data_IF_463009388552
#
_entry.id   IF_463009388552
#
_cell.length_a   1.000
_cell.length_b   1.000
_cell.length_c   1.000
_cell.angle_alpha   90.00
_cell.angle_beta   90.00
_cell.angle_gamma   90.00
#
_symmetry.space_group_name_H-M   'P 1'
#
loop_
_entity.id
_entity.type
_entity.pdbx_description
1 polymer ?
#
# COMPACT_ATOMS: atom_id res chain seq x y z
N UNK A 1 9.83 -11.58 4.10
CA UNK A 1 8.85 -11.53 3.25
C UNK A 1 8.55 -12.96 2.81
N UNK A 2 9.50 -13.27 1.58
CA UNK A 2 9.47 -14.15 0.37
C UNK A 2 9.55 -15.34 1.09
N UNK A 3 10.40 -15.86 2.10
CA UNK A 3 10.62 -16.77 2.66
C UNK A 3 8.80 -17.58 3.87
N UNK A 4 8.48 -16.47 4.18
CA UNK A 4 6.67 -16.84 4.24
C UNK A 4 5.97 -17.13 3.19
N UNK A 5 6.39 -16.45 2.72
CA UNK A 5 5.12 -17.01 1.15
C UNK A 5 5.70 -18.38 0.43
N UNK A 6 7.01 -18.43 0.79
CA UNK A 6 7.07 -19.86 0.31
C UNK A 6 7.00 -21.20 0.94
N UNK A 7 6.71 -20.55 2.01
CA UNK A 7 6.29 -21.77 3.29
C UNK A 7 5.26 -21.36 4.32
N UNK A 8 4.38 -20.87 3.44
CA UNK A 8 2.88 -20.84 3.85
C UNK A 8 1.87 -21.87 4.98
N UNK A 9 2.31 -22.71 4.36
CA UNK A 9 2.11 -24.25 4.98
C UNK A 9 2.37 -23.93 6.63
N UNK A 10 3.48 -23.08 6.95
CA UNK A 10 4.06 -23.44 8.15
C UNK A 10 3.72 -22.05 9.10
N UNK A 11 3.16 -21.02 8.08
CA UNK A 11 2.34 -19.61 8.69
C UNK A 11 1.17 -19.54 8.36
N UNK A 12 -0.09 -20.59 9.11
CA UNK A 12 -1.35 -20.38 9.20
C UNK A 12 -1.91 -18.72 9.67
N UNK A 13 -2.86 -18.25 8.70
CA UNK A 13 -3.35 -17.02 8.79
C UNK A 13 -3.07 -16.10 8.24
N UNK A 14 -1.41 -16.21 7.94
CA UNK A 14 -1.27 -15.21 6.77
C UNK A 14 -1.96 -15.00 5.55
N UNK A 15 -2.86 -14.00 4.61
CA UNK A 15 -3.53 -13.49 4.04
C UNK A 15 -2.94 -13.33 2.33
N UNK A 16 -1.47 -13.06 2.14
CA UNK A 16 -0.98 -12.62 1.59
C UNK A 16 -0.23 -11.62 1.79
N UNK A 17 0.27 -10.60 0.82
CA UNK A 17 1.21 -9.34 0.72
C UNK A 17 0.11 -8.17 0.57
N UNK A 18 0.63 -7.01 0.48
CA UNK A 18 -0.34 -5.93 0.21
C UNK A 18 -0.20 -5.83 -1.56
N UNK A 19 0.70 -5.91 -2.30
CA UNK A 19 0.76 -5.81 -3.72
C UNK A 19 0.17 -6.94 -4.04
N UNK A 20 -0.03 -7.82 -3.24
CA UNK A 20 -1.18 -9.50 -3.64
C UNK A 20 -2.62 -9.06 -4.17
N UNK A 21 -3.03 -8.31 -2.95
CA UNK A 21 -4.49 -7.98 -2.86
C UNK A 21 -4.96 -7.05 -3.09
N UNK A 22 -4.33 -5.83 -3.54
CA UNK A 22 -4.52 -4.66 -4.05
C UNK A 22 -4.07 -4.98 -5.33
N UNK A 23 -5.70 -4.68 -6.04
CA UNK A 23 -5.21 -4.54 -7.50
C UNK A 23 -5.70 -2.77 -8.49
N UNK A 24 -5.05 -2.83 -9.61
CA UNK A 24 -5.54 -1.09 -9.77
C UNK A 24 -5.45 -1.29 -11.34
N UNK A 25 -5.81 -0.27 -11.94
CA UNK A 25 -6.04 -0.23 -13.40
C UNK A 25 -4.33 0.36 -13.83
N UNK A 26 -3.85 -0.42 -15.01
CA UNK A 26 -2.78 -0.14 -15.64
C UNK A 26 -1.99 1.48 -15.30
N UNK A 27 -2.95 2.34 -15.71
CA UNK A 27 -2.57 3.65 -15.71
C UNK A 27 -2.06 4.43 -14.14
N UNK A 28 -2.84 3.88 -13.03
CA UNK A 28 -2.15 4.12 -11.62
C UNK A 28 -0.79 3.36 -11.04
N UNK A 29 -0.73 2.57 -11.83
CA UNK A 29 0.33 1.33 -11.49
C UNK A 29 1.72 2.04 -10.63
N UNK A 30 2.13 2.87 -11.22
CA UNK A 30 3.15 3.30 -10.66
C UNK A 30 3.19 4.46 -9.95
N UNK A 31 1.93 5.01 -9.79
CA UNK A 31 1.63 5.63 -8.86
C UNK A 31 1.52 5.06 -7.78
N UNK A 32 0.82 3.87 -7.53
CA UNK A 32 0.63 3.36 -6.32
C UNK A 32 1.70 2.66 -5.89
N UNK A 33 2.46 1.81 -6.24
CA UNK A 33 3.93 1.32 -6.21
C UNK A 33 4.92 2.32 -5.50
N UNK A 34 4.78 3.91 -5.77
CA UNK A 34 5.83 4.74 -4.90
C UNK A 34 4.84 5.16 -3.83
N UNK A 35 3.52 4.79 -3.94
CA UNK A 35 2.29 5.51 -2.49
C UNK A 35 2.87 4.55 -1.68
N UNK A 36 2.79 3.01 -2.13
CA UNK A 36 2.66 2.02 -0.92
C UNK A 36 4.18 2.33 -0.92
N UNK A 37 5.52 2.16 -1.05
CA UNK A 37 6.99 1.77 -1.42
C UNK A 37 6.78 0.73 -0.48
N UNK A 38 7.73 0.53 0.65
CA UNK A 38 8.11 -0.90 0.82
C UNK A 38 6.93 -1.44 1.93
N UNK A 39 5.38 -0.74 1.99
CA UNK A 39 4.19 -1.60 2.54
C UNK A 39 3.74 -2.70 1.38
N UNK A 40 4.42 -2.12 0.23
CA UNK A 40 4.04 -3.73 -0.95
C UNK A 40 4.08 -4.66 -0.92
N UNK A 41 5.44 -5.30 0.32
CA UNK A 41 5.79 -6.35 0.80
C UNK A 41 5.65 -6.81 2.00
N UNK A 42 4.08 -5.94 2.23
CA UNK A 42 4.17 -6.08 3.94
C UNK A 42 3.10 -7.44 3.70
N UNK A 43 3.25 -7.95 5.15
CA UNK A 43 2.04 -8.78 4.91
C UNK A 43 0.95 -9.09 5.69
N UNK A 44 0.10 -9.38 4.96
CA UNK A 44 -1.35 -9.12 6.00
C UNK A 44 -1.49 -11.24 6.35
N UNK A 45 -1.98 -10.79 7.88
CA UNK A 45 -2.05 -11.37 8.77
C UNK A 45 -3.83 -11.57 9.32
N UNK A 46 -4.43 -12.16 9.68
CA UNK A 46 -5.83 -11.97 10.22
C UNK A 46 -6.23 -11.45 11.32
N UNK A 47 -4.98 -11.56 12.27
CA UNK A 47 -5.38 -10.79 13.81
C UNK A 47 -3.75 -10.23 14.04
N UNK A 48 -3.46 -9.50 15.27
CA UNK A 48 -2.54 -9.26 15.82
C UNK A 48 -1.94 -10.61 16.18
N UNK A 49 -2.35 -11.60 16.95
CA UNK A 49 -1.98 -12.76 17.67
C UNK A 49 -1.32 -13.39 16.67
N UNK A 50 -1.99 -13.63 15.86
CA UNK A 50 -1.10 -14.26 14.30
C UNK A 50 -0.48 -14.05 13.61
N UNK A 51 0.17 -12.28 13.58
CA UNK A 51 0.79 -11.43 13.37
C UNK A 51 2.03 -11.65 14.70
N UNK A 52 1.96 -11.70 15.52
CA UNK A 52 2.73 -12.09 16.62
C UNK A 52 3.59 -13.29 16.66
N UNK A 53 2.99 -14.63 16.64
CA UNK A 53 3.22 -15.77 16.28
C UNK A 53 3.92 -15.88 14.80
N UNK A 54 3.93 -15.00 13.51
CA UNK A 54 4.45 -14.94 12.58
C UNK A 54 5.82 -14.59 12.87
N UNK A 55 5.91 -13.30 14.05
CA UNK A 55 6.76 -13.00 13.85
C UNK A 55 8.09 -13.50 14.70
N UNK A 56 7.68 -14.19 15.53
CA UNK A 56 8.43 -15.04 16.71
C UNK A 56 8.77 -16.36 15.44
N UNK A 57 8.32 -16.88 14.71
CA UNK A 57 8.67 -18.01 14.22
C UNK A 57 9.55 -17.39 12.87
N UNK A 58 9.45 -16.29 12.08
CA UNK A 58 10.56 -15.72 11.60
C UNK A 58 11.82 -15.02 11.89
N UNK A 59 11.44 -14.59 13.17
CA UNK A 59 12.93 -14.57 13.78
C UNK A 59 13.75 -15.84 14.33
N UNK A 60 12.81 -16.68 15.24
CA UNK A 60 13.99 -18.00 15.37
C UNK A 60 14.28 -18.65 13.81
N UNK A 61 13.88 -18.48 12.44
CA UNK A 61 14.16 -19.09 11.46
C UNK A 61 15.50 -18.28 10.71
N UNK A 62 15.42 -17.12 11.05
CA UNK A 62 16.03 -16.34 10.83
C UNK A 62 15.52 -16.09 8.96
N UNK A 63 14.67 -15.34 9.27
CA UNK A 63 13.54 -15.21 7.65
C UNK A 63 13.95 -14.23 6.91
N UNK A 64 15.17 -13.19 7.89
CA UNK A 64 15.12 -11.61 7.30
C UNK A 64 14.16 -10.44 7.38
N UNK A 65 14.20 -9.37 7.04
CA UNK A 65 13.47 -8.05 7.17
C UNK A 65 11.74 -9.01 7.33
N UNK A 66 11.04 -8.29 7.56
CA UNK A 66 9.28 -8.88 8.35
C UNK A 66 8.31 -7.90 8.32
N UNK A 67 7.86 -7.27 8.09
CA UNK A 67 6.72 -6.28 8.27
C UNK A 67 5.47 -6.98 8.30
N UNK A 68 4.53 -6.64 8.99
CA UNK A 68 3.07 -7.48 8.92
C UNK A 68 2.13 -6.60 9.60
N UNK A 69 0.82 -6.35 9.05
CA UNK A 69 -0.50 -5.84 9.45
C UNK A 69 -1.28 -6.41 9.66
N UNK A 70 -1.91 -6.71 10.88
CA UNK A 70 -3.02 -7.75 11.11
C UNK A 70 -4.44 -6.83 10.80
N UNK A 71 -5.06 -7.65 10.01
CA UNK A 71 -6.22 -7.23 9.20
C UNK A 71 -7.31 -6.90 10.34
N UNK A 72 -7.71 -7.60 11.40
CA UNK A 72 -8.65 -7.55 12.31
C UNK A 72 -8.80 -6.10 12.92
N UNK A 73 -7.28 -5.85 13.02
CA UNK A 73 -7.08 -4.23 14.49
C UNK A 73 -6.61 -3.38 13.43
N UNK A 74 -6.36 -3.34 12.21
CA UNK A 74 -6.50 -2.07 10.77
C UNK A 74 -7.68 -2.12 10.97
N UNK A 75 -8.94 -2.93 10.22
CA UNK A 75 -10.22 -2.34 10.41
C UNK A 75 -10.96 -2.22 10.99
N UNK A 76 -11.22 -2.70 12.67
CA UNK A 76 -11.12 -1.67 13.75
C UNK A 76 -10.47 -0.75 14.25
N UNK A 77 -9.39 0.10 13.72
CA UNK A 77 -8.60 1.27 13.97
C UNK A 77 -10.14 2.22 13.33
N UNK A 78 -10.50 3.02 13.99
CA UNK A 78 -11.40 4.02 13.64
C UNK A 78 -10.59 5.21 12.76
N UNK A 79 -10.66 5.45 11.56
CA UNK A 79 -10.18 6.28 10.84
C UNK A 79 -10.67 7.08 10.26
N UNK A 80 -10.45 8.68 10.85
CA UNK A 80 -11.66 9.45 10.13
C UNK A 80 -11.00 10.33 8.59
N UNK A 81 -11.63 10.04 7.86
CA UNK A 81 -11.57 10.12 6.25
C UNK A 81 -11.87 11.55 6.01
N UNK A 82 -10.45 12.46 5.68
CA UNK A 82 -10.87 13.59 4.90
C UNK A 82 -11.50 13.59 3.76
N UNK A 83 -12.24 14.83 3.48
CA UNK A 83 -12.80 14.78 2.05
C UNK A 83 -12.19 14.86 1.10
N UNK A 84 -12.01 14.97 0.46
CA UNK A 84 -11.12 15.37 -0.80
C UNK A 84 -11.26 16.10 -1.72
N UNK A 85 -10.67 17.14 -1.25
CA UNK A 85 -11.24 18.84 -1.87
C UNK A 85 -10.77 19.11 -3.33
N UNK A 86 -12.16 19.77 -3.78
CA UNK A 86 -12.44 20.16 -5.10
C UNK A 86 -10.92 20.70 -5.74
N UNK A 87 -10.39 20.45 -6.63
CA UNK A 87 -9.62 21.14 -7.24
C UNK A 87 -8.62 20.01 -8.89
N UNK A 88 -8.83 20.85 -9.71
CA UNK A 88 -8.74 20.49 -10.89
C UNK A 88 -7.21 19.66 -10.96
N UNK A 89 -6.47 19.67 -10.36
CA UNK A 89 -5.33 18.86 -10.41
C UNK A 89 -5.19 17.42 -9.76
N UNK A 90 -6.25 17.05 -8.63
CA UNK A 90 -6.46 15.82 -8.55
C UNK A 90 -7.29 15.35 -8.91
N UNK A 91 -6.13 13.88 -9.39
CA UNK A 91 -7.13 13.01 -10.04
C UNK A 91 -8.08 12.17 -9.17
N UNK A 92 -7.51 11.54 -8.47
CA UNK A 92 -8.11 10.93 -7.30
C UNK A 92 -7.81 10.30 -5.74
N UNK A 93 -8.33 10.06 -4.82
CA UNK A 93 -7.88 9.60 -3.99
C UNK A 93 -7.19 8.42 -3.98
N UNK A 94 -5.90 7.41 -3.53
CA UNK A 94 -5.85 6.26 -3.55
C UNK A 94 -6.43 4.89 -3.57
N UNK A 95 -6.79 5.29 -2.46
CA UNK A 95 -7.63 4.33 -1.98
C UNK A 95 -9.08 4.18 -2.23
N UNK A 96 -9.72 4.91 -3.17
CA UNK A 96 -11.04 5.07 -3.76
C UNK A 96 -10.68 4.45 -5.20
N UNK A 97 -9.63 3.94 -5.62
CA UNK A 97 -9.06 3.10 -6.78
C UNK A 97 -8.59 2.19 -6.78
N UNK A 98 -8.42 1.48 -5.48
CA UNK A 98 -7.77 0.04 -5.47
C UNK A 98 -9.18 -0.60 -5.69
N UNK A 99 -8.20 -1.80 -6.19
CA UNK A 99 -9.98 -3.17 -6.72
C UNK A 99 -9.28 -4.20 -5.67
N UNK A 100 -10.03 -4.63 -4.71
CA UNK A 100 -10.08 -5.00 -3.71
C UNK A 100 -11.69 -6.30 -3.00
N UNK A 101 -10.90 -7.48 -2.67
CA UNK A 101 -12.16 -7.62 -1.67
C UNK A 101 -12.72 -6.43 -0.96
N UNK A 102 -14.36 -6.57 -0.59
CA UNK A 102 -15.05 -5.63 0.38
C UNK A 102 -13.98 -5.64 1.74
N UNK A 103 -14.29 -6.84 1.92
CA UNK A 103 -13.68 -6.93 3.59
C UNK A 103 -12.32 -6.58 3.60
N UNK A 104 -11.20 -6.15 2.27
CA UNK A 104 -10.12 -5.01 2.65
C UNK A 104 -10.08 -3.56 2.24
N UNK A 105 -11.50 -3.10 1.71
CA UNK A 105 -11.61 -1.89 1.75
C UNK A 105 -11.24 -1.14 2.73
N UNK A 106 -11.37 -0.96 4.16
CA UNK A 106 -10.62 -0.54 5.23
C UNK A 106 -9.50 -0.45 5.66
N UNK A 107 -8.90 -1.96 5.48
CA UNK A 107 -7.54 -1.73 4.95
C UNK A 107 -6.71 -0.72 4.03
N UNK A 108 -7.05 -0.53 2.79
CA UNK A 108 -7.15 0.10 1.53
C UNK A 108 -7.21 1.75 2.37
N UNK A 109 -8.02 2.06 3.34
CA UNK A 109 -8.22 3.29 3.69
C UNK A 109 -7.24 3.71 4.64
N UNK A 110 -7.08 2.94 5.65
CA UNK A 110 -6.27 3.00 6.80
C UNK A 110 -4.46 3.48 5.82
N UNK A 111 -3.95 2.67 4.82
CA UNK A 111 -3.07 2.64 4.38
C UNK A 111 -2.69 3.92 3.26
N UNK A 112 -3.97 4.02 2.32
CA UNK A 112 -3.65 4.99 1.13
C UNK A 112 -4.93 6.40 1.40
N UNK A 113 -5.35 6.30 2.66
CA UNK A 113 -6.08 7.59 2.77
C UNK A 113 -6.62 8.61 2.58
N UNK A 114 -4.55 8.97 2.97
CA UNK A 114 -4.27 10.50 2.92
C UNK A 114 -3.34 10.74 1.74
N UNK A 115 -3.38 9.81 0.77
CA UNK A 115 -2.72 9.65 -0.55
C UNK A 115 -3.42 10.54 -1.66
N UNK A 116 -3.44 11.36 -2.32
CA UNK A 116 -3.82 11.84 -3.76
C UNK A 116 -2.81 11.66 -4.65
N UNK A 117 -3.68 11.13 -5.95
CA UNK A 117 -3.09 10.99 -6.91
C UNK A 117 -3.63 12.23 -7.89
N UNK A 118 -2.32 12.98 -8.48
CA UNK A 118 -2.66 14.55 -9.01
C UNK A 118 -1.71 14.52 -10.17
N UNK A 119 -2.32 15.09 -10.89
CA UNK A 119 -1.74 15.75 -12.71
C UNK A 119 -0.03 16.22 -12.52
N UNK A 120 -0.47 17.41 -11.54
CA UNK A 120 1.29 18.05 -11.32
C UNK A 120 1.50 18.03 -9.70
N UNK A 121 2.66 17.56 -9.69
CA UNK A 121 3.02 17.07 -8.25
C UNK A 121 3.23 18.81 -7.14
N UNK A 122 4.28 19.04 -8.49
CA UNK A 122 4.96 20.83 -7.88
C UNK A 122 4.28 21.61 -7.22
N UNK A 123 2.77 21.48 -8.40
CA UNK A 123 1.31 22.47 -8.27
C UNK A 123 0.51 22.04 -6.84
N UNK A 124 0.51 20.70 -6.69
CA UNK A 124 0.49 19.86 -5.59
C UNK A 124 1.05 20.22 -4.15
N UNK A 125 2.06 20.12 -4.61
CA UNK A 125 3.01 20.05 -2.56
C UNK A 125 3.21 21.82 -2.45
N UNK A 126 2.92 22.75 -3.39
CA UNK A 126 2.97 23.99 -2.97
C UNK A 126 1.91 24.51 -2.90
N UNK A 127 0.86 23.83 -2.65
CA UNK A 127 -0.68 24.71 -2.74
C UNK A 127 -1.44 24.13 -1.44
N UNK A 128 -1.03 25.55 -0.34
CA UNK A 128 -1.41 25.41 1.17
C UNK A 128 -2.49 24.57 1.36
N UNK A 129 -3.70 24.98 0.43
CA UNK A 129 -5.18 24.37 0.65
C UNK A 129 -4.94 23.04 1.05
N UNK A 130 -3.97 22.10 0.37
CA UNK A 130 -3.52 20.59 0.38
C UNK A 130 -2.64 20.21 1.51
N UNK A 131 -2.21 21.13 1.90
CA UNK A 131 -1.40 20.81 3.43
C UNK A 131 -1.61 19.41 3.92
N UNK A 132 -1.06 18.70 4.42
CA UNK A 132 -1.77 17.35 5.38
C UNK A 132 -1.73 15.87 4.27
N UNK A 133 -1.58 16.72 3.19
CA UNK A 133 -1.79 15.42 2.16
C UNK A 133 -0.60 15.14 1.51
N UNK A 134 -0.68 13.57 1.48
CA UNK A 134 0.41 13.59 0.95
C UNK A 134 -0.06 12.79 -0.92
N UNK A 135 1.05 13.58 -1.50
CA UNK A 135 1.13 13.34 -3.66
C UNK A 135 1.67 12.61 -4.06
N UNK A 136 1.26 12.11 -5.10
CA UNK A 136 2.16 11.15 -6.04
C UNK A 136 1.12 11.68 -7.49
N UNK A 137 1.84 11.14 -8.26
CA UNK A 137 1.87 12.10 -9.82
C UNK A 137 1.55 10.31 -10.64
N UNK A 138 1.21 10.79 -11.67
CA UNK A 138 1.05 9.07 -12.60
C UNK A 138 2.27 7.96 -12.68
N UNK A 139 3.10 9.22 -13.06
CA UNK A 139 4.76 8.52 -13.28
C UNK A 139 5.54 8.39 -12.28
N UNK A 140 5.05 8.43 -11.09
CA UNK A 140 5.12 7.92 -9.90
C UNK A 140 6.07 8.92 -8.85
N UNK A 141 6.43 9.82 -8.88
CA UNK A 141 7.08 11.27 -8.06
C UNK A 141 6.22 11.70 -7.33
N UNK A 142 6.45 11.35 -6.26
CA UNK A 142 6.18 11.36 -4.42
C UNK A 142 6.45 12.54 -4.15
N UNK A 143 5.48 13.33 -2.91
CA UNK A 143 5.84 14.19 -1.84
C UNK A 143 4.86 14.29 -0.72
N UNK A 144 5.49 13.65 0.33
CA UNK A 144 4.60 12.91 1.17
C UNK A 144 4.42 14.23 2.48
N UNK A 145 3.59 14.32 3.09
CA UNK A 145 3.26 15.08 4.37
C UNK A 145 4.35 14.95 5.35
N UNK A 146 5.34 14.01 5.24
CA UNK A 146 6.23 13.79 6.05
C UNK A 146 7.38 14.71 5.87
N UNK A 147 7.53 15.06 4.69
CA UNK A 147 8.59 16.17 4.25
C UNK A 147 9.53 15.33 2.86
N UNK A 148 9.06 13.64 2.83
CA UNK A 148 9.63 12.76 1.86
C UNK A 148 9.66 13.16 0.45
N UNK A 149 10.27 13.23 -0.34
CA UNK A 149 10.53 13.64 -1.89
C UNK A 149 11.38 12.56 -2.68
N UNK A 150 10.26 11.80 -3.20
CA UNK A 150 10.92 10.61 -4.09
C UNK A 150 10.55 10.42 -5.69
N UNK A 151 11.59 9.82 -6.37
CA UNK A 151 11.14 9.60 -7.37
C UNK A 151 10.60 8.02 -7.72
N UNK A 152 10.25 7.08 -8.81
CA UNK A 152 9.64 6.19 -8.87
C UNK A 152 10.93 5.00 -8.99
N UNK A 153 11.30 3.64 -7.94
CA UNK A 153 12.14 3.26 -8.33
C UNK A 153 11.45 1.71 -9.45
N UNK A 154 12.69 1.84 -10.48
CA UNK A 154 12.70 0.59 -11.26
C UNK A 154 12.86 -0.69 -10.45
N UNK A 155 12.26 -1.55 -9.92
CA UNK A 155 12.24 -2.44 -9.58
C UNK A 155 12.91 -3.75 -10.39
N UNK A 156 14.54 -4.51 -10.24
CA UNK A 156 15.31 -5.32 -11.35
C UNK A 156 13.65 -6.86 -11.53
N UNK A 157 12.52 -6.73 -10.95
CA UNK A 157 11.56 -7.49 -10.99
C UNK A 157 10.13 -6.97 -11.64
N UNK A 158 10.45 -5.95 -12.38
CA UNK A 158 8.88 -5.37 -12.75
C UNK A 158 8.38 -4.93 -11.99
N UNK A 159 6.82 -4.13 -12.00
CA UNK A 159 5.62 -3.88 -11.29
C UNK A 159 5.44 -5.11 -10.27
N UNK A 160 4.90 -4.95 -9.30
CA UNK A 160 4.86 -5.56 -8.31
C UNK A 160 2.99 -5.73 -7.75
N UNK A 161 2.53 -4.58 -7.95
CA UNK A 161 1.08 -4.43 -8.03
C UNK A 161 0.83 -5.08 -9.11
N UNK A 162 -0.67 -5.84 -9.15
CA UNK A 162 -1.00 -6.53 -9.73
C UNK A 162 -0.32 -7.94 -10.41
N UNK A 163 0.66 -8.42 -10.14
CA UNK A 163 1.50 -9.01 -10.28
C UNK A 163 1.05 -10.53 -10.45
N UNK A 164 0.05 -10.56 -9.45
CA UNK A 164 -0.92 -11.84 -9.61
C UNK A 164 -1.47 -12.20 -10.75
N UNK A 165 -2.74 -10.88 -10.96
CA UNK A 165 -3.15 -10.92 -12.09
C UNK A 165 -2.11 -11.08 -13.73
N UNK A 166 -0.86 -10.73 -13.56
CA UNK A 166 -0.24 -10.60 -14.67
C UNK A 166 0.21 -12.40 -15.26
N UNK A 167 0.31 -13.28 -13.89
CA UNK A 167 0.76 -14.60 -14.21
C UNK A 167 -0.04 -15.52 -14.60
N UNK A 168 -1.53 -14.80 -14.07
CA UNK A 168 -2.82 -15.39 -15.22
C UNK A 168 -3.39 -15.19 -16.09
N UNK A 169 -1.91 -14.90 -16.95
CA UNK A 169 -2.67 -14.38 -18.69
C UNK A 169 -1.25 -15.12 -19.18
#
# INVERSE_FOLDING_TARGET
TQYILENSKNFPGVLGTIADVFQVDEKYRDALETGLGDLSHCIISQDKKTALQTLDKAVAKNAGDLTIIPLKEAINYKIQLKNVPKNENIIARASDIIKTDKKLNALAEYILGDLLIVNDLKKAANDLSLSGWTFVDLGGSYAGSDLIIKSRQISEHGNLIGRKKKLEI
#
